data_IF_711505275452
#
_entry.id   IF_711505275452
#
_cell.length_a   1.000
_cell.length_b   1.000
_cell.length_c   1.000
_cell.angle_alpha   90.00
_cell.angle_beta   90.00
_cell.angle_gamma   90.00
#
_symmetry.space_group_name_H-M   'P 1'
#
loop_
_entity.id
_entity.type
_entity.pdbx_description
1 polymer ?
#
# COMPACT_ATOMS: atom_id res chain seq x y z
N UNK A 1 -5.89 14.86 -7.09
CA UNK A 1 -4.75 14.44 -6.17
C UNK A 1 -5.22 13.28 -4.90
N UNK A 2 -4.45 12.34 -5.28
CA UNK A 2 -4.82 11.12 -4.61
C UNK A 2 -5.20 11.57 -2.93
N UNK A 3 -4.86 12.17 -2.40
CA UNK A 3 -5.05 12.41 -0.83
C UNK A 3 -6.19 13.40 -0.92
N UNK A 4 -6.61 14.12 -1.80
CA UNK A 4 -8.32 14.92 -1.33
C UNK A 4 -9.05 13.88 -1.97
N UNK A 5 -9.17 12.80 -2.60
CA UNK A 5 -10.27 11.88 -2.98
C UNK A 5 -10.32 11.21 -1.90
N UNK A 6 -9.22 10.19 -0.97
CA UNK A 6 -9.19 10.12 -0.02
C UNK A 6 -9.65 10.75 0.81
N UNK A 7 -9.45 12.35 1.41
CA UNK A 7 -10.52 12.63 2.52
C UNK A 7 -11.49 13.19 2.27
N UNK A 8 -12.05 12.83 0.65
CA UNK A 8 -13.62 13.28 0.13
C UNK A 8 -14.85 11.86 0.31
N UNK A 9 -13.93 10.76 0.28
CA UNK A 9 -14.39 9.33 0.49
C UNK A 9 -14.54 9.34 1.92
N UNK A 10 -13.54 9.79 3.28
CA UNK A 10 -13.77 9.36 4.59
C UNK A 10 -14.79 10.48 4.92
N UNK A 11 -15.18 11.89 4.41
CA UNK A 11 -16.19 12.26 5.19
C UNK A 11 -17.47 11.67 4.74
N UNK A 12 -17.51 11.08 3.32
CA UNK A 12 -18.51 10.98 2.85
C UNK A 12 -18.69 9.39 3.49
N UNK A 13 -18.09 8.64 4.48
CA UNK A 13 -18.39 7.22 5.19
C UNK A 13 -18.50 8.01 6.35
N UNK A 14 -18.12 8.60 6.77
CA UNK A 14 -18.32 9.60 8.29
C UNK A 14 -19.28 10.04 8.38
N UNK A 15 -20.27 11.05 7.60
CA UNK A 15 -21.32 11.19 7.47
C UNK A 15 -22.29 10.12 7.63
N UNK A 16 -22.57 9.00 7.18
CA UNK A 16 -23.01 7.99 7.16
C UNK A 16 -23.08 7.14 8.33
N UNK A 17 -21.99 6.90 8.88
CA UNK A 17 -21.74 6.38 10.32
C UNK A 17 -22.42 6.62 11.33
N UNK A 18 -22.79 5.72 12.12
CA UNK A 18 -24.07 6.05 13.36
C UNK A 18 -22.93 6.47 14.70
N UNK A 19 -23.20 7.67 15.06
CA UNK A 19 -22.28 8.33 16.72
C UNK A 19 -22.75 7.14 17.71
N UNK A 20 -23.65 6.17 17.92
CA UNK A 20 -23.86 5.39 18.80
C UNK A 20 -22.94 3.91 18.38
N UNK A 21 -22.19 3.40 19.32
CA UNK A 21 -21.80 1.81 19.61
C UNK A 21 -22.74 1.12 19.00
N UNK A 22 -23.84 1.12 19.82
CA UNK A 22 -24.85 0.27 19.56
C UNK A 22 -25.55 0.03 18.22
N UNK A 23 -25.81 0.96 17.95
CA UNK A 23 -26.39 1.63 16.49
C UNK A 23 -25.47 1.50 15.32
N UNK A 24 -24.19 1.22 15.66
CA UNK A 24 -23.23 1.10 14.70
C UNK A 24 -23.12 -0.52 14.07
N UNK A 25 -23.31 -1.83 15.40
CA UNK A 25 -23.41 -2.40 14.75
C UNK A 25 -24.68 -3.32 14.02
N UNK A 26 -25.60 -2.70 14.47
CA UNK A 26 -26.80 -2.96 13.25
C UNK A 26 -26.48 -2.28 11.94
N UNK A 27 -26.48 -1.18 12.06
CA UNK A 27 -26.23 -0.22 10.77
C UNK A 27 -24.99 -1.15 9.84
N UNK A 28 -23.89 -1.68 10.50
CA UNK A 28 -22.79 -2.51 9.87
C UNK A 28 -23.32 -3.70 9.24
N UNK A 29 -24.72 -4.52 10.22
CA UNK A 29 -25.44 -5.98 10.16
C UNK A 29 -26.27 -5.57 8.93
N UNK A 30 -26.64 -4.49 8.75
CA UNK A 30 -27.69 -4.02 7.16
C UNK A 30 -27.05 -3.66 6.53
N UNK A 31 -25.62 -3.62 6.04
CA UNK A 31 -25.15 -3.21 4.98
C UNK A 31 -25.18 -4.40 3.74
N UNK A 32 -25.31 -4.44 2.51
CA UNK A 32 -24.90 -5.29 1.60
C UNK A 32 -23.62 -5.73 1.77
N UNK A 33 -23.36 -6.76 1.01
CA UNK A 33 -21.98 -6.96 0.93
C UNK A 33 -20.74 -6.47 0.20
N UNK A 34 -21.47 -5.88 -0.92
CA UNK A 34 -20.86 -4.92 -1.91
C UNK A 34 -20.13 -3.96 -0.51
N UNK A 35 -21.21 -3.09 -0.06
CA UNK A 35 -21.07 -1.83 0.48
C UNK A 35 -19.97 -2.37 1.69
N UNK A 36 -20.21 -3.31 3.03
CA UNK A 36 -19.99 -3.70 3.61
C UNK A 36 -18.00 -4.67 3.43
N UNK A 37 -17.53 -4.57 1.98
CA UNK A 37 -16.02 -5.14 1.56
C UNK A 37 -15.62 -3.48 0.94
N UNK A 38 -16.90 -2.47 0.05
CA UNK A 38 -16.17 -1.26 0.47
C UNK A 38 -15.73 -0.35 1.32
N UNK A 39 -16.63 0.10 2.51
CA UNK A 39 -15.87 0.28 3.58
C UNK A 39 -14.88 -0.51 4.45
N UNK A 40 -14.61 -1.79 4.18
CA UNK A 40 -13.51 -2.33 5.31
C UNK A 40 -12.15 -2.17 4.15
N UNK A 41 -12.57 -2.14 2.72
CA UNK A 41 -11.47 -1.57 1.77
C UNK A 41 -10.86 -0.37 2.54
N UNK A 42 -12.18 0.56 2.71
CA UNK A 42 -11.35 2.21 2.90
C UNK A 42 -10.67 2.11 4.69
N UNK A 43 -11.08 0.81 5.68
CA UNK A 43 -10.83 0.96 6.62
C UNK A 43 -9.14 0.62 6.18
N UNK A 44 -8.88 -0.07 5.61
CA UNK A 44 -7.65 -1.28 4.87
C UNK A 44 -6.51 0.10 4.77
N UNK A 45 -6.96 1.08 3.75
CA UNK A 45 -6.51 1.75 3.12
C UNK A 45 -5.60 3.04 3.89
N UNK A 46 -6.16 3.20 4.78
CA UNK A 46 -5.37 3.97 5.85
C UNK A 46 -4.25 3.14 6.57
N UNK A 47 -4.19 1.93 6.81
CA UNK A 47 -2.79 0.83 6.80
C UNK A 47 -1.70 0.94 5.93
N UNK A 48 -1.74 1.19 4.78
CA UNK A 48 -1.47 0.96 3.55
C UNK A 48 -0.59 2.47 3.66
N UNK A 49 1.21 2.01 4.04
CA UNK A 49 1.72 3.72 3.65
C UNK A 49 3.34 2.36 2.42
N UNK A 50 3.23 3.33 1.62
CA UNK A 50 4.30 3.17 0.08
C UNK A 50 4.51 3.96 0.27
N UNK A 51 5.37 4.66 1.12
CA UNK A 51 5.97 6.40 0.83
C UNK A 51 6.83 5.71 1.32
N UNK A 52 8.08 5.67 0.47
CA UNK A 52 9.46 6.04 0.98
C UNK A 52 9.95 7.02 2.01
N UNK A 53 10.34 6.62 3.13
CA UNK A 53 11.39 7.83 3.93
C UNK A 53 12.02 6.91 4.24
N UNK A 54 13.39 7.77 4.34
CA UNK A 54 14.85 8.07 4.91
C UNK A 54 14.41 7.10 5.94
N UNK A 55 15.28 5.87 5.99
CA UNK A 55 15.35 5.06 7.41
C UNK A 55 16.10 5.79 8.10
N UNK A 56 15.83 5.99 9.45
CA UNK A 56 16.76 6.40 10.72
C UNK A 56 17.91 4.55 10.63
N UNK A 57 19.53 5.48 10.55
CA UNK A 57 20.30 3.87 10.90
C UNK A 57 20.56 3.65 12.29
N UNK A 58 20.31 4.19 13.15
CA UNK A 58 21.51 4.91 14.73
C UNK A 58 19.97 4.45 15.43
N UNK A 59 18.91 4.05 15.32
CA UNK A 59 18.01 3.56 15.85
C UNK A 59 17.62 5.02 16.61
N UNK A 60 17.04 6.26 16.25
CA UNK A 60 16.54 7.56 16.38
C UNK A 60 15.06 6.97 16.81
N UNK A 61 14.36 7.90 17.20
CA UNK A 61 12.42 7.97 16.66
C UNK A 61 12.24 7.78 15.71
N UNK A 62 13.05 7.81 14.80
CA UNK A 62 12.17 7.92 13.16
C UNK A 62 12.00 6.25 13.13
N UNK A 63 11.65 5.82 11.60
CA UNK A 63 11.35 4.32 11.20
C UNK A 63 12.79 3.85 10.78
N UNK A 64 12.87 2.54 11.13
CA UNK A 64 14.09 1.88 10.70
C UNK A 64 14.19 1.57 9.53
N UNK A 65 15.19 1.51 8.80
CA UNK A 65 15.18 1.49 6.70
C UNK A 65 14.68 -0.24 7.13
N UNK A 66 14.33 -1.11 8.00
CA UNK A 66 14.16 -2.48 7.91
C UNK A 66 12.82 -2.28 7.52
N UNK A 67 12.29 -1.16 8.41
CA UNK A 67 10.58 -1.29 8.86
C UNK A 67 10.20 -0.23 7.70
N UNK A 68 11.07 0.25 6.63
CA UNK A 68 10.53 1.38 5.71
C UNK A 68 10.30 -0.10 4.22
N UNK A 69 12.02 -0.71 4.05
CA UNK A 69 11.88 -1.88 3.34
C UNK A 69 10.38 -2.88 3.67
N UNK A 70 10.52 -3.33 4.52
CA UNK A 70 9.55 -4.29 4.62
C UNK A 70 7.65 -3.33 4.11
N UNK A 71 7.18 -2.45 4.87
CA UNK A 71 6.11 -1.66 4.19
C UNK A 71 5.83 -1.94 2.63
N UNK A 72 7.51 -1.34 2.27
CA UNK A 72 6.99 -1.34 0.83
C UNK A 72 6.79 -2.64 -0.28
N UNK A 73 7.22 -3.33 0.91
CA UNK A 73 7.20 -4.95 0.25
C UNK A 73 5.68 -5.33 0.43
N UNK A 74 5.13 -5.02 1.12
CA UNK A 74 3.83 -5.07 1.67
C UNK A 74 2.90 -4.58 0.87
N UNK A 75 3.28 -3.23 0.44
CA UNK A 75 2.75 -2.43 -0.19
C UNK A 75 2.41 -3.43 -1.98
N UNK A 76 3.62 -3.53 -2.51
CA UNK A 76 3.54 -3.92 -3.09
C UNK A 76 3.14 -5.79 -3.71
N UNK A 77 3.32 -6.33 -2.67
CA UNK A 77 2.32 -7.64 -2.86
C UNK A 77 0.77 -7.34 -2.97
N UNK A 78 0.15 -6.26 -2.05
CA UNK A 78 -0.95 -5.71 -2.07
C UNK A 78 -1.61 -5.38 -3.60
N UNK A 79 -0.69 -4.21 -4.27
CA UNK A 79 -0.83 -3.85 -5.14
C UNK A 79 -0.85 -4.83 -6.43
N UNK A 80 0.01 -6.10 -6.49
CA UNK A 80 -0.30 -7.40 -7.49
C UNK A 80 -1.10 -7.75 -7.15
N UNK A 81 -1.83 -8.16 -5.77
CA UNK A 81 -2.74 -8.58 -5.19
C UNK A 81 -4.61 -8.49 -5.70
N UNK A 82 -4.37 -7.10 -5.64
CA UNK A 82 -5.63 -6.03 -6.45
C UNK A 82 -5.54 -6.13 -7.69
N UNK A 83 -4.99 -6.13 -8.65
CA UNK A 83 -4.33 -5.67 -10.13
C UNK A 83 -4.17 -4.80 -10.25
N UNK A 84 -3.49 -3.59 -8.95
CA UNK A 84 -2.89 -1.69 -9.42
C UNK A 84 -3.00 -1.64 -10.44
N UNK A 85 -3.62 -1.35 -11.62
CA UNK A 85 -2.81 -0.26 -12.92
C UNK A 85 -2.85 1.36 -12.27
N UNK A 86 -1.49 1.58 -12.05
CA UNK A 86 -1.51 3.19 -11.74
C UNK A 86 -1.96 4.15 -13.07
N UNK A 87 -1.96 3.48 -14.02
CA UNK A 87 -3.21 4.68 -15.13
C UNK A 87 -4.06 4.63 -15.07
N UNK A 88 -4.87 3.17 -14.75
CA UNK A 88 -6.43 3.10 -14.65
C UNK A 88 -7.03 3.76 -13.61
N UNK A 89 -5.60 3.50 -12.43
CA UNK A 89 -5.96 4.09 -11.18
C UNK A 89 -5.36 6.19 -11.20
N UNK A 90 -5.60 6.55 -13.15
CA UNK A 90 -5.82 7.72 -12.95
C UNK A 90 -4.20 8.81 -12.64
N UNK A 91 -3.32 8.20 -12.29
CA UNK A 91 -1.89 8.45 -11.97
C UNK A 91 -1.24 9.15 -13.57
N UNK A 92 -0.17 10.42 -13.58
CA UNK A 92 0.32 11.08 -14.96
C UNK A 92 1.00 11.72 -14.27
N UNK A 93 2.45 11.86 -14.99
CA UNK A 93 3.52 12.51 -14.76
C UNK A 93 3.07 13.52 -14.76
N UNK A 94 3.43 14.94 -13.67
CA UNK A 94 3.22 15.83 -13.94
C UNK A 94 4.08 17.33 -13.13
N UNK A 95 4.39 18.05 -13.40
CA UNK A 95 5.01 19.03 -12.77
C UNK A 95 5.27 18.59 -10.83
N UNK A 96 3.78 18.84 -10.48
CA UNK A 96 3.71 19.08 -9.06
C UNK A 96 3.55 17.35 -8.70
N UNK A 97 3.92 16.17 -8.92
CA UNK A 97 3.97 14.96 -8.46
C UNK A 97 5.56 14.15 -8.84
N UNK A 98 5.75 14.20 -10.20
CA UNK A 98 7.00 13.87 -10.45
C UNK A 98 7.76 14.72 -11.05
N UNK A 99 7.84 15.63 -11.80
CA UNK A 99 8.97 16.11 -13.08
C UNK A 99 9.21 17.10 -12.29
N UNK A 100 8.55 18.11 -11.57
CA UNK A 100 9.17 19.15 -10.79
C UNK A 100 10.52 18.42 -9.38
N UNK A 101 10.10 17.48 -9.64
CA UNK A 101 11.31 16.72 -8.67
C UNK A 101 12.37 15.94 -8.60
N UNK A 102 12.39 15.44 -9.97
CA UNK A 102 13.56 15.21 -10.24
C UNK A 102 14.32 15.57 -10.85
N UNK A 103 15.66 15.50 -11.49
CA UNK A 103 17.00 15.60 -11.88
C UNK A 103 16.40 15.89 -13.63
N UNK A 104 17.37 17.06 -14.23
CA UNK A 104 16.88 17.52 -15.65
C UNK A 104 17.43 16.25 -16.53
N UNK A 105 18.40 15.22 -16.35
CA UNK A 105 19.05 13.47 -16.86
C UNK A 105 17.61 13.30 -16.87
N UNK A 106 16.58 12.76 -15.86
CA UNK A 106 15.94 12.51 -15.12
C UNK A 106 14.38 12.62 -16.49
N UNK A 107 14.44 13.96 -16.44
CA UNK A 107 13.19 14.36 -17.32
C UNK A 107 13.52 13.96 -18.64
N UNK A 108 14.56 13.82 -18.82
CA UNK A 108 14.77 13.88 -20.76
C UNK A 108 15.06 12.40 -20.34
N UNK A 109 15.48 11.71 -19.97
CA UNK A 109 15.05 9.67 -19.66
C UNK A 109 13.46 9.42 -19.73
N UNK A 110 13.14 10.52 -19.42
CA UNK A 110 11.36 10.24 -19.20
C UNK A 110 10.75 10.26 -20.90
N UNK A 111 11.24 11.22 -20.92
CA UNK A 111 10.47 11.59 -22.50
C UNK A 111 11.40 10.59 -23.72
N UNK A 112 12.24 10.70 -23.48
CA UNK A 112 13.55 9.52 -24.66
C UNK A 112 12.76 8.22 -24.63
N UNK A 113 12.21 8.05 -23.03
CA UNK A 113 11.34 6.52 -23.36
C UNK A 113 10.46 6.68 -24.13
N UNK A 114 9.39 7.77 -23.72
CA UNK A 114 7.77 7.52 -24.08
C UNK A 114 7.90 8.11 -26.01
N UNK A 115 8.71 9.03 -25.98
CA UNK A 115 8.62 10.13 -27.31
C UNK A 115 9.74 9.65 -28.44
N UNK A 116 10.67 9.47 -27.99
CA UNK A 116 11.97 8.94 -28.64
C UNK A 116 12.93 10.09 -28.58
N UNK A 117 14.44 9.93 -28.68
CA UNK A 117 15.90 10.92 -28.73
C UNK A 117 15.51 12.22 -29.30
N UNK A 118 14.92 12.00 -30.13
CA UNK A 118 14.26 13.64 -30.93
C UNK A 118 13.58 14.37 -30.22
N UNK A 119 12.75 13.88 -29.24
CA UNK A 119 11.90 14.55 -28.72
C UNK A 119 12.23 15.47 -27.28
N UNK A 120 13.44 14.60 -26.51
CA UNK A 120 14.46 14.89 -25.45
C UNK A 120 15.39 15.58 -26.05
N UNK A 121 15.82 15.69 -27.25
CA UNK A 121 17.05 17.03 -27.83
C UNK A 121 15.69 18.08 -27.88
N UNK A 122 14.58 18.43 -28.21
CA UNK A 122 14.06 19.32 -28.57
C UNK A 122 13.58 20.17 -26.88
N UNK A 123 13.91 19.56 -25.97
CA UNK A 123 13.90 20.57 -24.51
C UNK A 123 15.04 20.29 -23.67
N UNK A 124 15.95 19.50 -24.04
CA UNK A 124 17.45 19.23 -23.38
C UNK A 124 18.33 21.18 -22.76
N UNK A 125 18.22 21.89 -24.01
CA UNK A 125 18.51 22.97 -23.88
C UNK A 125 17.36 24.44 -22.53
N UNK A 126 16.09 23.41 -22.28
CA UNK A 126 15.42 24.10 -21.31
C UNK A 126 16.37 24.36 -19.83
N UNK A 127 15.80 25.25 -19.40
CA UNK A 127 15.70 25.43 -17.88
C UNK A 127 15.18 24.20 -17.04
N UNK A 128 15.37 23.37 -15.82
CA UNK A 128 14.58 22.86 -15.26
C UNK A 128 12.95 23.41 -15.09
N UNK A 129 12.76 23.91 -14.59
CA UNK A 129 10.94 24.76 -14.56
C UNK A 129 10.52 24.19 -15.85
N UNK A 130 10.76 24.86 -17.04
CA UNK A 130 10.10 25.08 -18.35
C UNK A 130 10.46 23.45 -19.16
N UNK A 131 11.44 22.84 -18.80
CA UNK A 131 11.85 21.65 -19.05
C UNK A 131 10.42 20.14 -18.40
N UNK A 132 10.53 20.61 -17.28
CA UNK A 132 9.24 19.88 -16.60
C UNK A 132 8.08 20.26 -17.34
N UNK A 133 7.87 21.40 -17.32
CA UNK A 133 6.18 21.75 -17.87
C UNK A 133 6.18 20.96 -19.63
N UNK A 134 7.19 21.27 -20.46
CA UNK A 134 7.44 20.59 -21.84
C UNK A 134 7.41 19.34 -22.02
N UNK A 135 8.02 18.66 -20.67
CA UNK A 135 7.78 17.19 -20.58
C UNK A 135 6.18 16.88 -20.10
N UNK A 136 5.58 17.52 -19.67
CA UNK A 136 4.70 17.48 -18.78
C UNK A 136 3.42 16.87 -20.15
N UNK A 137 3.51 18.39 -21.39
CA UNK A 137 2.38 17.88 -22.26
C UNK A 137 3.44 16.86 -23.09
N UNK A 138 4.10 16.60 -22.97
CA UNK A 138 5.18 15.74 -24.25
C UNK A 138 4.74 14.07 -23.84
N UNK A 139 4.05 13.83 -22.91
CA UNK A 139 4.57 12.93 -21.53
C UNK A 139 2.87 12.55 -21.65
N UNK A 140 1.72 13.59 -21.93
CA UNK A 140 0.55 13.48 -22.09
C UNK A 140 -0.25 12.97 -23.14
N UNK A 141 -0.87 11.45 -22.52
CA UNK A 141 -1.66 10.39 -23.08
C UNK A 141 -0.37 9.35 -24.05
N UNK A 142 0.31 9.46 -23.07
CA UNK A 142 1.56 8.12 -23.65
C UNK A 142 1.58 6.78 -22.96
N UNK A 143 0.88 7.00 -21.97
CA UNK A 143 0.53 6.39 -20.57
C UNK A 143 2.00 5.76 -19.97
N UNK A 144 2.87 6.41 -19.75
CA UNK A 144 4.67 6.36 -19.50
C UNK A 144 4.37 6.44 -18.06
N UNK A 145 4.70 5.62 -17.32
CA UNK A 145 5.17 5.12 -16.16
C UNK A 145 6.78 5.52 -15.29
N UNK A 146 7.13 5.89 -14.17
CA UNK A 146 8.28 5.83 -13.82
C UNK A 146 8.43 4.29 -13.22
N UNK A 147 9.88 3.73 -12.80
CA UNK A 147 10.01 2.48 -12.91
C UNK A 147 9.85 2.09 -11.86
N UNK A 148 8.76 2.46 -10.62
CA UNK A 148 9.04 2.27 -9.05
C UNK A 148 7.05 1.71 -9.64
N UNK A 149 6.54 2.43 -10.34
CA UNK A 149 5.04 2.30 -10.44
C UNK A 149 4.42 1.07 -11.82
N UNK A 150 5.85 1.22 -12.71
CA UNK A 150 5.41 -0.05 -13.49
C UNK A 150 4.71 -1.76 -12.80
N UNK A 151 3.76 -2.16 -12.72
CA UNK A 151 3.46 -3.37 -12.26
C UNK A 151 3.65 -4.23 -13.84
N UNK A 152 4.57 -4.97 -13.25
CA UNK A 152 4.75 -6.10 -14.71
C UNK A 152 3.46 -7.08 -14.73
N UNK A 153 2.94 -7.34 -15.76
CA UNK A 153 1.93 -8.13 -15.76
C UNK A 153 2.07 -9.82 -15.71
N UNK A 154 3.70 -9.79 -16.06
CA UNK A 154 3.61 -11.00 -15.69
C UNK A 154 3.82 -11.67 -13.77
N UNK A 155 3.91 -10.47 -13.07
CA UNK A 155 4.08 -10.68 -11.86
C UNK A 155 2.57 -10.34 -11.26
N UNK A 156 2.07 -9.76 -12.15
CA UNK A 156 0.33 -10.63 -11.86
C UNK A 156 0.10 -11.33 -12.07
N UNK A 157 -0.07 -12.11 -12.89
CA UNK A 157 -0.40 -13.35 -13.77
C UNK A 157 0.22 -14.59 -12.54
N UNK A 158 1.56 -14.52 -11.89
CA UNK A 158 1.82 -15.31 -11.10
C UNK A 158 1.42 -15.32 -9.41
N UNK A 159 0.80 -13.76 -9.35
CA UNK A 159 0.22 -13.82 -8.25
C UNK A 159 -1.14 -14.29 -8.03
N UNK A 160 -1.91 -14.27 -9.32
CA UNK A 160 -2.65 -15.41 -9.74
C UNK A 160 -3.03 -16.32 -9.72
N UNK A 161 -2.31 -17.45 -10.12
CA UNK A 161 -1.76 -18.51 -10.25
C UNK A 161 -1.10 -19.37 -9.12
N UNK A 162 -0.23 -18.72 -8.15
CA UNK A 162 0.45 -19.00 -6.82
C UNK A 162 -0.49 -18.89 -5.84
N UNK A 163 -2.08 -18.68 -6.08
CA UNK A 163 -2.69 -18.72 -5.03
C UNK A 163 -4.24 -19.74 -5.11
N UNK A 164 -3.77 -20.69 -6.63
CA UNK A 164 -4.78 -21.69 -6.77
C UNK A 164 -4.05 -22.89 -6.60
N UNK A 165 -2.87 -22.86 -6.23
CA UNK A 165 -2.00 -24.14 -5.40
C UNK A 165 -2.55 -24.58 -4.37
N UNK A 166 -3.41 -26.06 -4.64
CA UNK A 166 -4.21 -26.85 -3.32
C UNK A 166 -4.77 -26.14 -2.41
N UNK A 167 -5.81 -26.66 -2.49
CA UNK A 167 -6.83 -26.10 -1.23
C UNK A 167 -6.60 -27.33 0.18
N UNK A 168 -6.04 -27.11 1.23
CA UNK A 168 -5.84 -27.13 2.17
C UNK A 168 -6.64 -26.55 3.22
N UNK A 169 -7.90 -26.30 3.37
CA UNK A 169 -8.94 -26.14 4.28
C UNK A 169 -8.72 -25.68 5.39
N UNK A 170 -7.25 -25.89 6.01
CA UNK A 170 -6.38 -25.66 7.03
C UNK A 170 -6.44 -24.51 7.44
N UNK A 171 -7.23 -23.84 8.82
CA UNK A 171 -6.98 -22.70 9.41
C UNK A 171 -5.84 -22.53 9.68
N UNK A 172 -5.04 -21.24 9.82
CA UNK A 172 -3.96 -21.01 10.36
C UNK A 172 -4.39 -21.47 11.80
N UNK A 173 -2.72 -22.15 12.39
CA UNK A 173 -2.34 -23.20 13.36
C UNK A 173 -2.85 -21.96 14.78
N UNK A 174 -2.97 -20.77 14.44
CA UNK A 174 -3.15 -19.84 15.44
C UNK A 174 -4.91 -19.74 15.73
N UNK A 175 -5.22 -20.25 14.83
CA UNK A 175 -7.23 -20.51 14.91
C UNK A 175 -7.55 -21.92 15.16
N UNK A 176 -6.65 -22.62 15.11
CA UNK A 176 -7.21 -23.92 15.70
C UNK A 176 -6.89 -24.14 16.85
N UNK A 177 -8.02 -24.32 17.27
CA UNK A 177 -8.91 -24.68 18.77
C UNK A 177 -8.16 -25.85 19.54
N UNK A 178 -6.94 -26.09 19.58
CA UNK A 178 -6.43 -27.14 20.29
C UNK A 178 -6.85 -27.08 21.77
N UNK A 179 -7.99 -27.22 22.09
CA UNK A 179 -7.96 -28.00 23.69
C UNK A 179 -7.57 -29.17 23.83
N UNK A 180 -6.18 -28.38 24.24
CA UNK A 180 -5.37 -29.52 25.18
C UNK A 180 -5.81 -29.08 26.98
N UNK A 181 -6.60 -30.13 26.84
CA UNK A 181 -6.65 -30.75 28.37
C UNK A 181 -5.55 -30.31 29.17
N UNK A 182 -5.22 -29.56 30.49
CA UNK A 182 -4.99 -29.45 31.44
C UNK A 182 -5.26 -30.73 32.16
N UNK A 183 -3.82 -31.66 32.22
CA UNK A 183 -4.44 -32.79 33.19
C UNK A 183 -3.24 -32.02 34.39
N UNK A 184 -4.34 -31.95 35.37
CA UNK A 184 -4.11 -32.20 36.65
C UNK A 184 -3.22 -33.25 37.21
N UNK A 185 -1.51 -32.83 37.70
CA UNK A 185 -0.92 -33.67 38.36
C UNK A 185 0.13 -32.72 39.25
N UNK A 186 0.49 -32.45 40.20
CA UNK A 186 -0.18 -32.75 41.52
C UNK A 186 0.72 -32.65 43.04
N UNK A 187 0.20 -32.49 43.72
CA UNK A 187 0.08 -31.86 45.03
C UNK A 187 1.78 -32.05 45.45
N UNK A 188 2.52 -30.87 46.07
CA UNK A 188 3.18 -31.18 46.45
C UNK A 188 3.48 -30.32 47.65
N UNK A 189 3.30 -30.82 49.15
CA UNK A 189 3.35 -30.52 50.40
C UNK A 189 4.54 -29.41 51.37
N UNK A 190 3.95 -28.24 51.35
CA UNK A 190 4.98 -27.74 52.36
C UNK A 190 5.31 -28.33 53.33
N UNK A 191 6.75 -27.85 53.69
CA UNK A 191 7.75 -28.88 54.50
C UNK A 191 7.83 -27.22 55.28
N UNK A 192 7.30 -27.41 56.90
CA UNK A 192 6.70 -26.82 58.04
C UNK A 192 8.53 -26.58 58.38
N UNK A 193 9.37 -25.32 58.48
CA UNK A 193 10.42 -24.92 58.92
C UNK A 193 10.90 -24.65 60.46
N UNK A 194 10.39 -25.32 61.37
CA UNK A 194 10.38 -24.85 62.72
C UNK A 194 11.40 -23.75 63.12
N UNK A 195 11.37 -23.06 63.97
CA UNK A 195 11.86 -22.24 64.59
C UNK A 195 12.44 -22.55 65.58
N UNK A 196 14.19 -22.12 65.78
CA UNK A 196 14.71 -21.62 67.27
C UNK A 196 15.89 -21.14 66.87
#
# INVERSE_FOLDING_TARGET
MPAKAVAERHEAWKADLPKDEAALWDWLAALDDASRAALLAHCVSFGVNAVYEKGDRYGGPGVSVHGVQRRLVQADRLARAVGLDMLEAGWRPTVDNYLGRVTKPRILEAVREAKGEQSAQLIDHLKKADMAKEAERLLEGTGWLPEPLRTSVADAAEAIHGNVAEGDDALPAFLSDDEESASEEDADEPAVIAAE
#
